data_IF_955560974988
#
_entry.id   IF_955560974988
#
_cell.length_a   1.000
_cell.length_b   1.000
_cell.length_c   1.000
_cell.angle_alpha   90.00
_cell.angle_beta   90.00
_cell.angle_gamma   90.00
#
_symmetry.space_group_name_H-M   'P 1'
#
loop_
_entity.id
_entity.type
_entity.pdbx_description
1 polymer ?
#
# COMPACT_ATOMS: atom_id res chain seq x y z
N UNK A 1 -77.26 28.57 -11.80
CA UNK A 1 -76.71 27.28 -11.08
C UNK A 1 -76.56 26.04 -11.34
N UNK A 2 -74.73 25.55 -11.59
CA UNK A 2 -74.83 24.20 -11.94
C UNK A 2 -73.58 23.73 -11.90
N UNK A 3 -72.59 23.85 -11.12
CA UNK A 3 -71.32 22.71 -10.67
C UNK A 3 -70.25 22.58 -11.77
N UNK A 4 -69.50 23.43 -11.24
CA UNK A 4 -67.83 22.64 -11.33
C UNK A 4 -67.51 21.10 -11.26
N UNK A 5 -66.84 20.52 -12.70
CA UNK A 5 -65.87 19.62 -12.35
C UNK A 5 -64.47 19.61 -12.65
N UNK A 6 -63.74 19.84 -11.45
CA UNK A 6 -62.17 19.93 -11.72
C UNK A 6 -61.95 18.27 -11.52
N UNK A 7 -60.96 17.97 -13.31
CA UNK A 7 -60.82 17.03 -12.94
C UNK A 7 -59.15 16.81 -13.02
N UNK A 8 -59.14 16.62 -12.04
CA UNK A 8 -57.70 16.25 -11.50
C UNK A 8 -56.50 15.70 -12.82
N UNK A 9 -55.29 16.02 -13.24
CA UNK A 9 -54.24 15.50 -13.73
C UNK A 9 -53.36 14.61 -12.77
N UNK A 10 -53.43 13.29 -12.55
CA UNK A 10 -52.56 13.01 -11.67
C UNK A 10 -51.31 12.60 -12.78
N UNK A 11 -50.30 12.96 -12.91
CA UNK A 11 -49.11 12.63 -12.97
C UNK A 11 -48.60 11.63 -12.23
N UNK A 12 -48.47 10.33 -12.72
CA UNK A 12 -47.43 9.38 -11.64
C UNK A 12 -46.01 9.46 -12.40
N UNK A 13 -45.34 10.38 -11.72
CA UNK A 13 -44.17 10.35 -12.66
C UNK A 13 -43.43 9.02 -11.57
N UNK A 14 -43.22 8.07 -12.12
CA UNK A 14 -42.53 6.85 -11.46
C UNK A 14 -40.87 7.10 -11.04
N UNK A 15 -40.49 7.64 -9.87
CA UNK A 15 -39.19 7.46 -9.98
C UNK A 15 -38.69 6.01 -10.31
N UNK A 16 -37.72 5.92 -10.81
CA UNK A 16 -36.87 4.44 -10.76
C UNK A 16 -36.07 4.74 -10.24
N UNK A 17 -35.74 4.33 -8.85
CA UNK A 17 -35.03 4.59 -7.94
C UNK A 17 -33.36 3.77 -8.85
N UNK A 18 -32.64 4.18 -9.18
CA UNK A 18 -30.98 3.91 -9.86
C UNK A 18 -30.71 2.95 -8.75
N UNK A 19 -30.01 1.64 -9.10
CA UNK A 19 -29.31 1.44 -7.39
C UNK A 19 -28.35 1.96 -7.32
N UNK A 20 -28.39 2.31 -6.31
CA UNK A 20 -26.82 3.39 -5.71
C UNK A 20 -25.95 2.70 -5.93
N UNK A 21 -25.13 2.96 -7.18
CA UNK A 21 -24.05 2.33 -7.34
C UNK A 21 -22.77 2.85 -5.92
N UNK A 22 -22.89 1.83 -5.73
CA UNK A 22 -22.27 1.65 -3.76
C UNK A 22 -20.56 2.46 -4.70
N UNK A 23 -20.74 3.79 -3.38
CA UNK A 23 -20.04 4.55 -3.85
C UNK A 23 -18.05 3.93 -3.70
N UNK A 24 -17.50 4.26 -4.88
CA UNK A 24 -15.68 3.93 -4.81
C UNK A 24 -15.28 4.45 -3.52
N UNK A 25 -15.46 3.53 -1.99
CA UNK A 25 -14.66 4.19 -1.24
C UNK A 25 -13.34 4.38 -0.93
N UNK A 26 -12.18 4.00 -2.08
CA UNK A 26 -11.08 3.92 -2.32
C UNK A 26 -10.64 4.98 -2.09
N UNK A 27 -9.21 4.96 -1.21
CA UNK A 27 -8.33 6.31 -0.89
C UNK A 27 -7.97 6.86 -2.51
N UNK A 28 -7.39 8.14 -2.64
CA UNK A 28 -6.96 8.45 -3.69
C UNK A 28 -5.54 7.26 -3.99
N UNK A 29 -5.42 6.66 -5.01
CA UNK A 29 -4.04 5.97 -5.02
C UNK A 29 -4.03 4.58 -4.66
N UNK A 30 -5.59 4.26 -4.23
CA UNK A 30 -5.80 2.64 -3.26
C UNK A 30 -6.51 2.56 -3.63
N UNK A 31 -6.87 0.75 -3.50
CA UNK A 31 -7.89 0.23 -4.28
C UNK A 31 -8.32 0.48 -5.60
N UNK A 32 -9.63 0.71 -5.82
CA UNK A 32 -9.80 1.27 -7.61
C UNK A 32 -9.22 2.25 -7.79
N UNK A 33 -8.74 3.49 -6.99
CA UNK A 33 -8.74 4.85 -7.11
C UNK A 33 -7.54 4.65 -7.91
N UNK A 34 -7.22 5.89 -9.44
CA UNK A 34 -6.55 6.13 -10.44
C UNK A 34 -6.39 7.40 -10.18
N UNK A 35 -6.47 8.32 -8.95
CA UNK A 35 -5.91 9.11 -8.67
C UNK A 35 -4.36 9.41 -8.00
N UNK A 36 -3.87 9.82 -7.82
CA UNK A 36 -2.26 10.23 -7.32
C UNK A 36 -2.49 9.63 -6.03
N UNK A 37 -2.03 8.62 -5.40
CA UNK A 37 -1.40 8.33 -3.62
C UNK A 37 -1.53 10.25 -2.90
N UNK A 38 -2.20 10.45 -1.99
CA UNK A 38 -2.48 11.66 -0.84
C UNK A 38 -2.20 10.87 0.39
N UNK A 39 -1.39 11.92 1.37
CA UNK A 39 -1.81 11.54 2.50
C UNK A 39 -0.05 12.51 2.93
N UNK A 40 0.79 12.09 4.03
CA UNK A 40 1.91 12.63 4.99
C UNK A 40 3.02 12.83 3.94
N UNK A 41 3.36 13.73 3.42
CA UNK A 41 4.87 13.41 3.04
C UNK A 41 5.93 12.70 3.92
N UNK A 42 6.41 11.65 3.43
CA UNK A 42 7.74 10.87 3.84
C UNK A 42 9.48 12.01 3.82
N UNK A 43 10.03 12.27 4.17
CA UNK A 43 11.24 12.64 4.54
C UNK A 43 12.47 11.43 5.12
N UNK A 44 13.41 11.39 3.87
CA UNK A 44 14.59 10.52 4.51
C UNK A 44 15.54 11.56 5.27
N UNK A 45 15.92 10.60 6.66
CA UNK A 45 16.99 11.38 7.22
C UNK A 45 17.62 11.94 6.58
N UNK A 46 18.17 13.46 6.86
CA UNK A 46 19.17 14.08 6.52
C UNK A 46 20.63 13.10 6.77
N UNK A 47 21.08 13.15 5.78
CA UNK A 47 22.52 12.77 5.21
C UNK A 47 22.43 11.72 4.41
N UNK A 48 21.00 10.80 4.26
CA UNK A 48 20.12 9.93 3.04
C UNK A 48 20.26 10.71 2.22
N UNK A 49 19.92 9.37 1.02
CA UNK A 49 19.34 9.83 -0.09
C UNK A 49 18.99 8.21 -0.93
N UNK A 50 17.97 8.18 -1.61
CA UNK A 50 17.34 7.19 -2.65
C UNK A 50 17.25 7.97 -3.89
N UNK A 51 17.91 6.63 -4.43
CA UNK A 51 18.29 6.99 -5.78
C UNK A 51 16.99 6.21 -7.12
N UNK A 52 16.10 7.37 -7.33
CA UNK A 52 14.84 7.65 -7.87
C UNK A 52 15.44 7.20 -9.56
N UNK A 53 14.03 6.77 -10.19
CA UNK A 53 13.35 5.88 -10.23
C UNK A 53 14.11 4.80 -9.52
N UNK A 54 12.91 3.63 -8.36
CA UNK A 54 13.25 2.70 -7.91
C UNK A 54 12.41 1.68 -8.89
N UNK A 55 13.43 0.95 -8.85
CA UNK A 55 13.17 -0.46 -9.76
C UNK A 55 12.84 -1.73 -9.16
N UNK A 56 11.58 -2.56 -9.61
CA UNK A 56 11.46 -3.90 -9.19
C UNK A 56 12.44 -4.42 -9.37
N UNK A 57 12.86 -5.84 -8.82
CA UNK A 57 13.71 -6.38 -8.70
C UNK A 57 13.06 -8.31 -8.74
N UNK A 58 13.91 -8.91 -9.16
CA UNK A 58 13.24 -10.68 -9.36
C UNK A 58 14.36 -11.08 -8.52
N UNK A 59 13.31 -11.60 -7.31
CA UNK A 59 13.96 -12.43 -6.00
C UNK A 59 15.07 -13.70 -6.51
N UNK A 60 14.68 -14.43 -7.94
CA UNK A 60 15.55 -15.36 -8.47
C UNK A 60 17.07 -14.57 -8.75
N UNK A 61 16.85 -13.32 -9.26
CA UNK A 61 17.85 -12.94 -9.70
C UNK A 61 18.44 -11.74 -8.97
N UNK A 62 19.07 -11.99 -7.89
CA UNK A 62 19.67 -11.28 -6.80
C UNK A 62 20.89 -10.11 -7.51
N UNK A 63 21.93 -10.54 -8.65
CA UNK A 63 22.16 -9.20 -9.47
C UNK A 63 21.14 -8.01 -9.76
N UNK A 64 20.16 -8.32 -9.83
CA UNK A 64 19.02 -6.98 -10.08
C UNK A 64 19.22 -5.84 -8.59
N UNK A 65 19.35 -6.69 -7.49
CA UNK A 65 19.71 -6.03 -6.56
C UNK A 65 20.57 -5.65 -5.65
N UNK A 66 21.86 -5.69 -6.27
CA UNK A 66 23.36 -5.61 -6.06
C UNK A 66 23.83 -7.20 -5.43
N UNK A 67 23.24 -8.26 -5.81
CA UNK A 67 23.68 -9.68 -5.07
C UNK A 67 23.51 -9.93 -3.57
N UNK A 68 22.45 -8.85 -3.33
CA UNK A 68 21.70 -8.84 -1.93
C UNK A 68 20.73 -10.19 -1.52
N UNK A 69 20.81 -11.05 -0.45
CA UNK A 69 20.29 -12.29 -0.93
C UNK A 69 18.63 -11.75 -0.68
N UNK A 70 17.82 -12.26 -1.36
CA UNK A 70 16.56 -12.00 -1.35
C UNK A 70 15.84 -12.46 0.21
N UNK A 71 16.26 -13.44 0.34
CA UNK A 71 15.85 -13.63 2.05
C UNK A 71 15.94 -12.83 3.00
N UNK A 72 16.75 -12.17 2.57
CA UNK A 72 17.26 -10.63 3.95
C UNK A 72 16.20 -9.45 3.45
N UNK A 73 15.12 -9.35 2.38
CA UNK A 73 14.79 -8.88 1.82
C UNK A 73 13.53 -7.82 3.04
N UNK A 74 13.95 -6.57 3.37
CA UNK A 74 12.91 -6.25 4.06
C UNK A 74 11.67 -6.09 4.20
N UNK A 75 10.66 -5.86 4.63
CA UNK A 75 9.14 -5.81 4.51
C UNK A 75 8.50 -7.30 5.57
N UNK A 76 7.71 -7.69 5.47
CA UNK A 76 6.84 -8.86 6.14
C UNK A 76 5.94 -9.36 5.04
N UNK A 77 6.97 -10.80 4.17
CA UNK A 77 6.33 -11.35 3.40
C UNK A 77 5.41 -10.75 2.22
N UNK A 78 4.70 -9.97 2.01
CA UNK A 78 4.29 -9.56 1.07
C UNK A 78 5.47 -9.83 -0.31
N UNK A 79 5.25 -10.24 -0.58
CA UNK A 79 6.05 -11.27 -1.95
C UNK A 79 5.56 -10.53 -3.61
N UNK A 80 4.53 -9.80 -3.49
CA UNK A 80 4.00 -9.59 -4.71
C UNK A 80 4.47 -8.32 -5.53
N UNK A 81 5.03 -7.67 -4.79
CA UNK A 81 6.24 -6.27 -4.76
C UNK A 81 7.40 -6.52 -4.29
N UNK A 82 8.25 -6.46 -4.68
CA UNK A 82 9.80 -6.37 -4.72
C UNK A 82 10.58 -5.63 -5.76
N UNK A 83 10.72 -4.53 -4.52
CA UNK A 83 11.50 -3.40 -5.06
C UNK A 83 13.08 -3.18 -4.64
N UNK A 84 14.33 -2.66 -5.37
CA UNK A 84 15.52 -2.35 -4.84
C UNK A 84 15.58 -1.29 -4.88
N UNK A 85 15.92 -1.01 -3.21
CA UNK A 85 15.76 0.32 -2.93
C UNK A 85 17.47 0.56 -2.74
N UNK A 86 17.78 1.85 -3.31
CA UNK A 86 19.42 2.27 -3.55
C UNK A 86 19.68 3.26 -2.84
N UNK A 87 20.15 3.33 -1.57
CA UNK A 87 20.46 4.10 -0.47
C UNK A 87 21.85 4.94 -0.65
N UNK A 88 22.19 5.72 -0.03
CA UNK A 88 23.72 6.79 0.09
C UNK A 88 23.40 7.53 1.44
N UNK A 89 24.41 6.87 2.07
CA UNK A 89 24.89 8.05 3.23
C UNK A 89 26.50 8.42 3.45
N UNK A 90 26.14 9.93 3.24
CA UNK A 90 26.80 11.14 2.75
C UNK A 90 27.71 11.11 4.45
N UNK A 91 27.35 10.58 5.56
CA UNK A 91 27.80 10.64 7.09
C UNK A 91 28.76 9.78 7.00
N UNK A 92 29.52 9.85 8.16
CA UNK A 92 30.48 8.54 8.48
C UNK A 92 30.30 8.03 9.83
N UNK A 93 29.10 7.37 9.51
CA UNK A 93 28.37 6.82 10.95
C UNK A 93 26.99 6.28 9.91
N UNK A 94 26.92 4.71 10.24
CA UNK A 94 25.41 4.46 9.99
C UNK A 94 24.24 4.84 10.57
N UNK A 95 22.95 5.02 9.87
CA UNK A 95 21.97 5.76 9.58
C UNK A 95 21.03 4.50 9.86
N UNK A 96 19.80 5.12 10.74
CA UNK A 96 18.38 3.73 10.63
C UNK A 96 17.71 5.17 10.09
N UNK A 97 16.90 4.56 8.31
CA UNK A 97 15.95 4.56 7.88
C UNK A 97 15.06 3.76 8.38
N UNK A 98 13.91 4.52 8.43
CA UNK A 98 12.47 3.96 9.32
C UNK A 98 11.49 4.21 8.13
N UNK A 99 11.01 3.17 7.75
CA UNK A 99 9.82 3.11 6.94
C UNK A 99 8.56 2.86 7.82
N UNK A 100 7.90 3.69 7.70
CA UNK A 100 6.73 3.71 8.15
C UNK A 100 5.30 2.84 8.05
N UNK A 101 4.80 2.27 8.90
CA UNK A 101 3.01 1.31 8.08
C UNK A 101 2.48 2.90 7.11
N UNK A 102 1.95 2.38 6.35
CA UNK A 102 1.16 3.30 5.51
C UNK A 102 2.23 3.96 4.30
N UNK A 103 3.44 3.90 4.52
CA UNK A 103 4.04 4.39 3.41
C UNK A 103 3.89 3.78 2.33
N UNK A 104 3.29 4.35 1.33
CA UNK A 104 3.38 3.88 -0.44
C UNK A 104 4.35 4.06 -1.01
N UNK A 105 4.90 2.75 -2.06
CA UNK A 105 5.71 2.92 -2.98
C UNK A 105 4.70 3.37 -4.42
N UNK A 106 4.78 4.23 -5.31
CA UNK A 106 3.85 4.58 -6.18
C UNK A 106 4.33 4.08 -7.39
N UNK A 107 3.49 3.36 -8.33
CA UNK A 107 4.07 2.96 -9.66
C UNK A 107 3.48 4.10 -10.60
N UNK A 108 4.58 4.60 -11.43
CA UNK A 108 4.37 5.43 -12.65
C UNK A 108 3.64 4.98 -13.74
N UNK A 109 3.08 3.93 -13.24
CA UNK A 109 2.33 3.07 -14.27
C UNK A 109 0.88 2.84 -13.85
N UNK A 110 -0.30 3.69 -14.09
CA UNK A 110 -1.33 3.98 -13.20
C UNK A 110 -2.58 2.12 -13.05
N UNK A 111 -1.68 1.35 -14.56
CA UNK A 111 -2.59 0.38 -14.80
C UNK A 111 -1.98 -0.94 -13.53
N UNK A 112 -0.82 -0.83 -12.80
CA UNK A 112 0.08 -1.17 -11.82
C UNK A 112 -0.37 -1.02 -10.73
N UNK A 113 -0.03 -2.22 -9.68
CA UNK A 113 -0.12 -2.10 -8.13
C UNK A 113 0.72 -0.84 -7.61
N UNK A 114 0.22 0.21 -6.51
CA UNK A 114 0.93 0.77 -5.53
C UNK A 114 1.65 -0.48 -4.48
N UNK A 115 2.63 -0.19 -4.21
CA UNK A 115 3.11 -1.01 -2.88
C UNK A 115 3.16 0.30 -1.43
N UNK A 116 2.60 -0.79 -0.79
CA UNK A 116 2.48 -0.10 0.53
C UNK A 116 2.81 -0.98 1.80
N UNK A 117 3.29 -0.23 2.83
CA UNK A 117 4.25 -0.80 3.81
C UNK A 117 3.08 -1.11 5.14
N UNK A 118 3.62 -3.03 5.49
CA UNK A 118 2.21 -2.89 6.37
C UNK A 118 2.37 -2.96 7.92
N UNK A 119 4.13 -2.95 7.51
CA UNK A 119 4.94 -3.04 9.49
C UNK A 119 5.94 -2.36 9.21
N UNK A 120 6.44 -1.19 10.26
CA UNK A 120 7.36 -0.42 10.44
C UNK A 120 8.94 -1.23 10.16
N UNK A 121 9.43 -0.95 8.95
CA UNK A 121 11.12 -1.61 8.56
C UNK A 121 11.86 -0.20 8.83
N UNK A 122 13.23 -0.97 9.92
CA UNK A 122 14.09 -0.14 10.15
C UNK A 122 15.40 -0.89 8.65
N UNK A 123 16.00 -0.10 8.60
CA UNK A 123 17.19 -0.04 7.76
C UNK A 123 17.85 0.61 7.73
N UNK A 124 19.33 0.07 8.31
CA UNK A 124 20.62 0.65 8.82
C UNK A 124 21.69 1.07 7.42
N UNK A 125 21.09 1.78 7.08
CA UNK A 125 22.16 2.38 5.67
C UNK A 125 23.87 2.81 6.17
N UNK A 126 24.46 1.98 5.83
CA UNK A 126 26.11 1.90 6.08
C UNK A 126 26.73 3.39 5.14
N UNK A 127 27.54 3.99 6.12
CA UNK A 127 28.22 5.17 5.01
C UNK A 127 29.04 4.68 4.53
N UNK A 128 29.42 5.96 3.35
CA UNK A 128 30.35 5.97 2.46
C UNK A 128 29.98 4.94 0.54
N UNK A 129 28.93 4.07 0.73
CA UNK A 129 28.84 3.35 -0.48
C UNK A 129 26.85 3.04 -0.50
N UNK A 130 26.93 3.17 -1.83
CA UNK A 130 25.43 2.75 -2.34
C UNK A 130 25.17 1.26 -1.93
N UNK A 131 23.88 1.44 -0.85
CA UNK A 131 23.65 0.47 -0.25
C UNK A 131 22.26 -0.02 -0.74
N UNK A 132 22.46 -1.50 -1.23
CA UNK A 132 21.14 -1.74 -1.80
C UNK A 132 20.45 -2.65 -0.76
N UNK A 133 18.99 -2.37 -0.65
CA UNK A 133 18.33 -3.21 0.03
C UNK A 133 17.26 -3.39 -0.57
N UNK A 134 16.67 -4.39 -0.73
CA UNK A 134 15.58 -5.62 -1.18
C UNK A 134 14.58 -5.08 -0.45
N UNK A 135 13.49 -4.70 -0.87
CA UNK A 135 12.28 -4.64 -0.06
C UNK A 135 10.95 -5.13 -1.00
N UNK A 136 10.42 -6.02 -0.06
CA UNK A 136 8.98 -6.52 -0.26
C UNK A 136 7.83 -5.77 0.67
N UNK A 137 6.70 -5.71 -0.21
CA UNK A 137 5.41 -4.95 -0.43
C UNK A 137 4.23 -5.54 -0.11
N UNK A 138 3.23 -5.32 0.31
CA UNK A 138 1.93 -5.69 0.05
C UNK A 138 1.23 -4.52 -1.13
N UNK A 139 0.58 -5.40 -2.30
CA UNK A 139 -0.33 -4.63 -3.51
C UNK A 139 -1.29 -3.76 -2.69
N UNK A 140 -1.15 -2.12 -3.25
CA UNK A 140 -2.38 -2.00 -2.44
C UNK A 140 -3.70 -1.52 -3.49
N UNK A 141 -3.82 -2.43 -4.37
CA UNK A 141 -4.81 -1.86 -5.80
C UNK A 141 -4.90 -3.36 -6.02
N UNK A 142 -6.36 -4.15 -5.23
CA UNK A 142 -6.58 -5.45 -5.80
C UNK A 142 -6.93 -5.95 -7.28
N UNK A 143 -7.26 -5.32 -8.14
CA UNK A 143 -7.71 -5.03 -9.56
C UNK A 143 -6.66 -5.00 -10.24
N UNK A 144 -5.46 -4.54 -10.07
CA UNK A 144 -4.37 -4.45 -10.65
C UNK A 144 -3.03 -5.93 -10.94
N UNK A 145 -2.80 -5.54 -12.21
CA UNK A 145 -1.58 -6.76 -12.05
C UNK A 145 -0.24 -6.19 -11.10
N UNK A 146 0.40 -7.08 -10.65
CA UNK A 146 1.80 -7.01 -10.47
C UNK A 146 3.21 -5.88 -11.00
N UNK A 147 3.96 -5.77 -10.62
CA UNK A 147 4.84 -5.34 -11.36
C UNK A 147 5.26 -5.82 -12.49
N UNK A 148 5.69 -5.15 -13.50
CA UNK A 148 6.83 -5.83 -14.39
C UNK A 148 8.17 -5.68 -14.32
N UNK A 149 9.02 -6.15 -15.11
CA UNK A 149 10.67 -5.63 -15.10
C UNK A 149 10.65 -3.95 -15.38
N UNK A 150 10.20 -3.57 -16.57
CA UNK A 150 10.24 -2.35 -16.51
C UNK A 150 9.99 -1.14 -15.62
N UNK A 151 8.51 -1.43 -15.17
CA UNK A 151 8.06 -0.50 -14.04
C UNK A 151 8.95 -0.01 -13.47
N UNK A 152 8.30 1.57 -13.16
CA UNK A 152 9.15 2.17 -11.77
C UNK A 152 8.45 2.85 -11.48
N UNK A 153 8.81 2.79 -9.86
CA UNK A 153 8.27 3.37 -8.76
C UNK A 153 8.76 4.55 -8.13
N UNK A 154 8.04 5.46 -7.48
CA UNK A 154 8.23 6.71 -6.92
C UNK A 154 8.38 6.39 -5.26
N UNK A 155 9.02 7.13 -4.30
CA UNK A 155 8.81 6.92 -2.98
C UNK A 155 7.20 7.76 -2.59
N UNK A 156 6.48 7.54 -2.42
CA UNK A 156 5.12 8.28 -1.96
C UNK A 156 4.97 8.52 -0.68
N UNK A 157 3.78 9.23 -0.58
CA UNK A 157 3.63 9.74 0.97
C UNK A 157 2.82 8.63 1.71
N UNK A 158 3.06 8.97 2.93
CA UNK A 158 2.54 7.94 3.98
C UNK A 158 0.76 7.78 3.81
N UNK A 159 -0.36 6.88 4.46
CA UNK A 159 -1.54 6.83 3.45
C UNK A 159 -2.22 7.75 5.16
N UNK A 160 -3.04 8.60 4.87
CA UNK A 160 -4.19 8.83 6.05
C UNK A 160 -5.52 8.16 6.23
N UNK A 161 -5.58 7.33 5.50
CA UNK A 161 -6.71 6.52 5.42
C UNK A 161 -7.20 5.97 6.74
N UNK A 162 -8.02 6.74 7.69
CA UNK A 162 -7.97 5.47 8.70
C UNK A 162 -7.91 4.61 8.84
N UNK A 163 -9.13 3.82 8.42
CA UNK A 163 -9.26 2.43 7.94
C UNK A 163 -7.93 1.89 7.55
N UNK A 164 -7.09 1.87 6.73
CA UNK A 164 -5.48 1.29 6.68
C UNK A 164 -4.76 1.64 7.82
N UNK A 165 -4.81 2.87 8.54
CA UNK A 165 -4.18 2.72 9.40
C UNK A 165 -4.66 2.42 10.92
N UNK A 166 -5.80 1.57 10.83
CA UNK A 166 -6.51 1.13 12.27
C UNK A 166 -5.99 -0.24 11.78
N UNK A 167 -6.20 -0.78 10.43
CA UNK A 167 -5.28 -2.36 10.26
C UNK A 167 -4.21 -2.29 10.42
N UNK A 168 -3.25 -1.40 10.03
CA UNK A 168 -2.22 -1.44 10.13
C UNK A 168 -1.49 -1.54 11.89
N UNK A 169 -2.38 -0.78 12.24
CA UNK A 169 -2.18 -1.22 14.30
C UNK A 169 -2.74 -2.23 14.67
N UNK A 170 -3.47 -2.70 14.03
CA UNK A 170 -3.98 -4.27 14.55
C UNK A 170 -2.72 -5.32 14.16
N UNK A 171 -2.21 -4.96 13.61
CA UNK A 171 -1.27 -5.36 12.73
C UNK A 171 0.27 -5.83 13.15
N UNK A 172 0.34 -4.49 13.76
CA UNK A 172 1.55 -4.30 14.28
C UNK A 172 2.14 -5.16 15.54
N UNK A 173 3.22 -5.36 15.27
CA UNK A 173 3.83 -6.44 16.42
C UNK A 173 3.61 -8.18 16.25
N UNK A 174 2.74 -8.11 14.89
CA UNK A 174 2.21 -9.38 14.57
C UNK A 174 3.64 -10.45 13.83
N UNK A 175 3.73 -11.48 14.05
CA UNK A 175 3.94 -12.17 13.10
C UNK A 175 3.65 -12.34 11.67
N UNK A 176 4.11 -12.30 10.73
CA UNK A 176 3.03 -12.15 9.09
C UNK A 176 3.69 -13.19 8.26
N UNK A 177 5.14 -13.60 8.77
CA UNK A 177 4.97 -14.92 7.73
C UNK A 177 4.22 -15.86 7.74
N UNK A 178 4.28 -16.18 6.12
CA UNK A 178 3.34 -17.55 5.66
C UNK A 178 1.80 -16.94 5.49
N UNK A 179 1.62 -15.76 6.34
CA UNK A 179 0.24 -15.27 6.16
C UNK A 179 -0.14 -14.23 4.95
N UNK A 180 -0.32 -15.15 3.99
CA UNK A 180 -0.75 -14.61 2.68
C UNK A 180 -2.12 -14.32 2.62
N UNK A 181 -3.17 -14.29 3.44
CA UNK A 181 -4.53 -13.52 3.98
C UNK A 181 -4.25 -12.25 4.48
N UNK A 182 -3.01 -11.76 4.76
CA UNK A 182 -2.79 -10.19 5.05
C UNK A 182 -3.02 -9.30 3.72
N UNK A 183 -2.28 -9.96 2.72
CA UNK A 183 -2.75 -9.10 1.05
C UNK A 183 -4.00 -9.04 1.13
N UNK A 184 -5.06 -10.03 1.44
CA UNK A 184 -6.50 -9.58 1.37
C UNK A 184 -6.83 -8.83 2.48
N UNK A 185 -6.78 -8.45 3.24
CA UNK A 185 -6.99 -7.39 4.21
C UNK A 185 -6.57 -6.06 3.57
N UNK A 186 -5.41 -6.09 3.19
CA UNK A 186 -4.93 -4.93 2.28
C UNK A 186 -5.91 -4.56 1.59
N UNK A 187 -6.10 -5.45 0.46
CA UNK A 187 -7.03 -4.98 -0.72
C UNK A 187 -9.02 -4.61 -0.46
N UNK A 188 -9.32 -5.43 0.49
CA UNK A 188 -10.71 -5.45 1.11
C UNK A 188 -10.79 -3.79 2.12
N UNK A 189 -9.78 -3.45 2.96
CA UNK A 189 -9.55 -2.27 3.26
C UNK A 189 -10.04 -1.27 2.31
N UNK A 190 -8.39 -1.44 1.95
CA UNK A 190 -8.54 -0.04 0.29
C UNK A 190 -9.42 -0.24 -0.17
N UNK A 191 -10.26 -1.03 -0.63
CA UNK A 191 -11.47 -1.21 -1.62
C UNK A 191 -12.98 -0.70 -0.68
N UNK A 192 -12.97 -1.10 0.25
CA UNK A 192 -14.54 -1.25 1.10
C UNK A 192 -14.06 0.08 1.76
N UNK A 193 -12.44 0.36 2.57
CA UNK A 193 -13.21 1.37 3.47
C UNK A 193 -13.08 0.97 4.99
N UNK A 194 -14.03 -0.64 4.99
CA UNK A 194 -13.97 -1.15 6.18
C UNK A 194 -12.65 -2.20 6.69
N UNK A 195 -12.43 -2.71 7.63
CA UNK A 195 -11.65 -3.69 8.54
C UNK A 195 -12.82 -4.83 8.67
N UNK A 196 -13.92 -4.87 8.16
CA UNK A 196 -15.24 -6.09 8.83
C UNK A 196 -14.89 -7.37 8.79
N UNK A 197 -14.34 -8.28 7.46
CA UNK A 197 -14.41 -9.04 7.05
C UNK A 197 -13.21 -10.47 8.25
N UNK A 198 -12.45 -9.67 8.19
CA UNK A 198 -11.20 -10.73 8.91
C UNK A 198 -11.05 -10.13 10.22
N UNK A 199 -11.29 -9.53 11.23
CA UNK A 199 -11.21 -8.54 12.34
C UNK A 199 -10.36 -9.88 13.66
N UNK A 200 -11.45 -10.89 13.38
CA UNK A 200 -11.10 -11.87 14.35
C UNK A 200 -9.93 -13.01 14.04
N UNK A 201 -9.66 -12.85 12.37
CA UNK A 201 -8.39 -13.85 12.45
C UNK A 201 -6.99 -12.69 12.39
N UNK A 202 -7.22 -11.59 12.44
CA UNK A 202 -5.97 -10.64 13.00
C UNK A 202 -5.35 -10.89 14.34
N UNK A 203 -6.65 -11.27 15.15
CA UNK A 203 -6.61 -11.29 17.05
C UNK A 203 -6.09 -13.07 17.17
N UNK A 204 -6.45 -13.49 16.52
CA UNK A 204 -5.19 -15.04 16.27
C UNK A 204 -4.18 -15.20 15.51
N UNK A 205 -3.51 -14.19 14.98
CA UNK A 205 -2.26 -13.95 14.43
C UNK A 205 -1.42 -14.10 15.78
N UNK A 206 0.02 -15.09 15.16
CA UNK A 206 0.81 -15.11 16.19
C UNK A 206 1.81 -13.54 17.11
N UNK A 207 2.55 -13.62 18.04
CA UNK A 207 2.93 -12.90 17.77
C UNK A 207 4.59 -13.05 17.27
N UNK A 208 5.31 -11.83 17.57
CA UNK A 208 6.43 -11.66 16.49
C UNK A 208 7.17 -12.50 17.05
N UNK A 209 7.99 -13.41 16.26
CA UNK A 209 8.79 -14.49 16.73
C UNK A 209 10.15 -13.87 17.20
N UNK A 210 10.84 -14.47 18.62
CA UNK A 210 11.79 -13.76 19.28
C UNK A 210 12.67 -14.03 18.32
N UNK A 211 13.86 -12.97 17.69
CA UNK A 211 14.83 -12.94 16.74
C UNK A 211 15.48 -13.02 17.80
#
# INVERSE_FOLDING_TARGET
MKRFRLLLLSALAGLCANPAQAQDLSPPGLGNSTAAPVGKPFALPEGVTLRQPIKPYDASRPQDCGNRDAKKAYGTDGHLIALCLQFTNRTGAPIDVTLPPGLIFRSRNVRKQNGIVVQSQVIQVPPAAIFYAPLRLYCANGNRPGPGDDDLYDLGPITEAPQLIALFRKLAGKNLAGVDVIQGFVWDTAATGEISAFVDMMDTLPAPASR
#
